data_IF_939433456791
#
_entry.id   IF_939433456791
#
_cell.length_a   1.000
_cell.length_b   1.000
_cell.length_c   1.000
_cell.angle_alpha   90.00
_cell.angle_beta   90.00
_cell.angle_gamma   90.00
#
_symmetry.space_group_name_H-M   'P 1'
#
loop_
_entity.id
_entity.type
_entity.pdbx_description
1 polymer ?
#
# COMPACT_ATOMS: atom_id res chain seq x y z
N UNK A 1 -15.92 -6.64 -13.07
CA UNK A 1 -16.72 -6.36 -12.12
C UNK A 1 -16.55 -7.59 -11.01
N UNK A 2 -15.62 -7.90 -10.19
CA UNK A 2 -15.01 -8.33 -9.16
C UNK A 2 -15.81 -8.15 -8.13
N UNK A 3 -16.58 -8.92 -7.58
CA UNK A 3 -17.15 -9.20 -6.38
C UNK A 3 -16.19 -10.04 -5.25
N UNK A 4 -15.73 -8.72 -4.42
CA UNK A 4 -15.31 -9.00 -3.43
C UNK A 4 -16.88 -10.02 -2.34
N UNK A 5 -17.12 -11.10 -2.30
CA UNK A 5 -18.20 -11.83 -1.48
C UNK A 5 -17.59 -11.46 -0.28
N UNK A 6 -18.45 -10.28 0.74
CA UNK A 6 -18.13 -10.03 1.85
C UNK A 6 -19.13 -10.94 2.02
N UNK A 7 -18.85 -12.28 2.82
CA UNK A 7 -19.73 -13.34 3.26
C UNK A 7 -20.50 -12.21 4.20
N UNK A 8 -21.74 -12.14 3.85
CA UNK A 8 -22.86 -11.28 4.42
C UNK A 8 -23.16 -12.89 5.55
N UNK A 9 -22.27 -12.12 6.55
CA UNK A 9 -22.31 -13.23 8.04
C UNK A 9 -23.72 -12.30 8.50
N UNK A 10 -24.84 -13.01 8.41
CA UNK A 10 -26.11 -12.65 8.96
C UNK A 10 -26.02 -12.15 10.23
N UNK A 11 -26.74 -10.71 11.27
CA UNK A 11 -26.16 -10.30 12.34
C UNK A 11 -26.76 -11.40 13.84
N UNK A 12 -26.62 -12.78 13.57
CA UNK A 12 -27.19 -13.68 14.31
C UNK A 12 -26.68 -14.60 14.48
N UNK A 13 -25.11 -15.02 14.10
CA UNK A 13 -24.13 -15.79 14.21
C UNK A 13 -23.01 -15.87 15.04
N UNK A 14 -22.67 -16.34 16.08
CA UNK A 14 -21.53 -15.89 17.13
C UNK A 14 -20.20 -16.77 16.71
N UNK A 15 -19.19 -16.36 16.83
CA UNK A 15 -17.66 -16.68 16.47
C UNK A 15 -17.30 -17.70 17.59
N UNK A 16 -16.93 -19.29 17.34
CA UNK A 16 -16.03 -20.14 18.01
C UNK A 16 -15.01 -19.34 18.57
N UNK A 17 -14.50 -18.19 19.52
CA UNK A 17 -13.32 -17.74 20.17
C UNK A 17 -12.18 -18.82 20.24
N UNK A 18 -12.91 -19.60 21.04
CA UNK A 18 -11.93 -20.98 21.52
C UNK A 18 -11.22 -22.12 20.65
N UNK A 19 -12.11 -22.22 19.70
CA UNK A 19 -11.85 -23.20 18.16
C UNK A 19 -11.04 -22.47 17.45
N UNK A 20 -11.53 -20.94 17.31
CA UNK A 20 -10.58 -20.04 15.95
C UNK A 20 -9.06 -19.87 16.66
N UNK A 21 -9.20 -19.99 18.11
CA UNK A 21 -7.90 -19.56 19.21
C UNK A 21 -7.05 -20.67 18.71
N UNK A 22 -7.52 -22.14 19.63
CA UNK A 22 -7.10 -23.61 19.32
C UNK A 22 -6.51 -23.67 17.90
N UNK A 23 -7.18 -23.63 16.89
CA UNK A 23 -6.62 -23.45 15.17
C UNK A 23 -5.67 -22.74 14.63
N UNK A 24 -5.44 -21.44 15.10
CA UNK A 24 -4.49 -20.47 14.78
C UNK A 24 -2.97 -20.93 15.42
N UNK A 25 -3.22 -20.94 16.95
CA UNK A 25 -2.43 -21.49 17.54
C UNK A 25 -1.52 -23.10 16.88
N UNK A 26 -2.58 -23.88 16.63
CA UNK A 26 -2.12 -25.29 16.39
C UNK A 26 -1.12 -25.02 14.87
N UNK A 27 -1.81 -24.41 14.18
CA UNK A 27 -1.19 -24.25 12.78
C UNK A 27 0.07 -23.46 12.73
N UNK A 28 0.24 -21.97 13.83
CA UNK A 28 1.28 -20.67 13.67
C UNK A 28 2.23 -21.32 15.20
N UNK A 29 2.17 -22.59 15.73
CA UNK A 29 3.28 -22.67 17.01
C UNK A 29 3.93 -23.25 16.31
N UNK A 30 5.32 -22.88 17.07
CA UNK A 30 6.59 -23.44 16.34
C UNK A 30 6.93 -24.94 17.99
N UNK A 31 6.10 -26.08 16.93
CA UNK A 31 5.89 -27.03 17.79
C UNK A 31 7.68 -27.61 18.36
N UNK A 32 8.68 -27.44 18.19
CA UNK A 32 10.39 -27.89 18.38
C UNK A 32 10.34 -27.29 19.65
N UNK A 33 10.39 -26.39 20.12
CA UNK A 33 10.24 -24.96 20.91
C UNK A 33 9.05 -24.24 21.29
N UNK A 34 7.96 -24.45 22.05
CA UNK A 34 6.92 -23.65 21.68
C UNK A 34 7.43 -21.97 22.75
N UNK A 35 8.00 -21.98 23.86
CA UNK A 35 8.52 -20.98 24.82
C UNK A 35 9.16 -20.14 23.73
N UNK A 36 10.39 -20.61 22.74
CA UNK A 36 11.09 -19.60 22.15
C UNK A 36 10.34 -18.50 21.30
N UNK A 37 10.35 -17.12 22.11
CA UNK A 37 9.72 -16.09 21.93
C UNK A 37 10.20 -15.40 20.04
N UNK A 38 11.55 -15.30 19.85
CA UNK A 38 11.99 -15.10 18.71
C UNK A 38 11.31 -16.26 17.34
N UNK A 39 10.59 -17.22 17.85
CA UNK A 39 10.53 -18.10 17.05
C UNK A 39 8.67 -17.89 16.71
N UNK A 40 8.42 -17.53 17.86
CA UNK A 40 6.89 -17.17 17.98
C UNK A 40 6.48 -15.93 17.75
N UNK A 41 7.55 -14.99 17.41
CA UNK A 41 7.26 -13.40 17.19
C UNK A 41 7.42 -13.34 15.23
N UNK A 42 8.14 -14.53 15.12
CA UNK A 42 8.36 -15.05 13.02
C UNK A 42 7.04 -15.49 13.10
N UNK A 43 6.44 -16.36 13.75
CA UNK A 43 5.18 -16.87 13.40
C UNK A 43 3.97 -16.00 13.60
N UNK A 44 4.10 -15.29 14.43
CA UNK A 44 2.75 -14.24 14.71
C UNK A 44 2.77 -13.35 13.23
N UNK A 45 4.51 -13.07 13.02
CA UNK A 45 4.38 -11.95 11.62
C UNK A 45 3.80 -13.16 10.42
N UNK A 46 4.21 -14.51 10.53
CA UNK A 46 3.53 -15.10 9.01
C UNK A 46 1.88 -15.42 9.39
N UNK A 47 1.37 -15.44 10.23
CA UNK A 47 -0.45 -15.80 10.61
C UNK A 47 -0.41 -14.01 10.11
N UNK A 48 -0.53 -13.38 10.59
CA UNK A 48 -0.74 -12.05 10.11
C UNK A 48 -0.74 -11.68 8.50
N UNK A 49 0.48 -11.60 7.79
CA UNK A 49 1.09 -12.06 6.36
C UNK A 49 -0.05 -12.78 5.47
N UNK A 50 0.23 -13.76 6.30
CA UNK A 50 -0.70 -15.36 5.49
C UNK A 50 -1.94 -14.80 5.19
N UNK A 51 -2.64 -14.64 6.36
CA UNK A 51 -4.02 -13.64 6.20
C UNK A 51 -4.32 -13.15 5.50
N UNK A 52 -3.50 -11.87 5.44
CA UNK A 52 -4.33 -10.64 4.67
C UNK A 52 -3.64 -10.30 3.15
N UNK A 53 -2.77 -11.24 2.91
CA UNK A 53 -1.76 -11.17 1.54
C UNK A 53 -1.58 -12.30 1.02
N UNK A 54 -0.34 -13.27 1.69
CA UNK A 54 0.03 -14.08 1.11
C UNK A 54 -0.79 -15.12 0.30
N UNK A 55 -2.00 -15.50 0.76
CA UNK A 55 -2.31 -17.06 0.63
C UNK A 55 -3.53 -16.35 -0.06
N UNK A 56 -3.88 -14.96 -0.42
CA UNK A 56 -4.87 -14.45 -1.75
C UNK A 56 -4.13 -13.95 -2.70
N UNK A 57 -3.22 -13.65 -2.52
CA UNK A 57 -2.15 -13.17 -3.44
C UNK A 57 -1.70 -14.37 -4.69
N UNK A 58 -1.86 -15.96 -3.80
CA UNK A 58 -0.77 -16.87 -3.88
C UNK A 58 -1.98 -17.77 -4.87
N UNK A 59 -3.57 -17.54 -4.38
CA UNK A 59 -4.89 -17.93 -4.84
C UNK A 59 -4.84 -16.98 -5.85
N UNK A 60 -5.52 -15.72 -6.10
CA UNK A 60 -5.34 -15.46 -7.50
C UNK A 60 -4.59 -15.95 -8.09
N UNK A 61 -3.15 -15.53 -7.91
CA UNK A 61 -2.02 -16.19 -9.61
C UNK A 61 -2.67 -17.51 -9.47
N UNK A 62 -2.84 -18.36 -8.53
CA UNK A 62 -3.05 -20.00 -9.32
C UNK A 62 -4.22 -19.75 -10.31
N UNK A 63 -5.55 -18.99 -9.85
CA UNK A 63 -6.70 -18.78 -10.50
C UNK A 63 -6.47 -18.44 -12.16
N UNK A 64 -5.55 -17.29 -12.30
CA UNK A 64 -4.87 -16.52 -13.22
C UNK A 64 -4.08 -17.40 -14.32
N UNK A 65 -3.19 -18.22 -13.47
CA UNK A 65 -2.26 -19.07 -14.07
C UNK A 65 -3.51 -20.11 -14.72
N UNK A 66 -4.31 -20.95 -14.27
CA UNK A 66 -5.10 -21.88 -14.90
C UNK A 66 -5.81 -21.38 -16.41
N UNK A 67 -5.91 -20.12 -15.97
CA UNK A 67 -6.96 -19.60 -17.03
C UNK A 67 -5.92 -18.95 -17.98
N UNK A 68 -4.61 -18.17 -18.68
CA UNK A 68 -4.11 -17.77 -18.83
C UNK A 68 -2.77 -18.86 -19.11
N UNK A 69 -2.56 -19.12 -20.19
CA UNK A 69 -1.58 -19.86 -20.55
C UNK A 69 0.05 -19.42 -20.82
N UNK A 70 0.65 -19.66 -19.70
CA UNK A 70 2.47 -18.94 -19.98
C UNK A 70 2.17 -17.70 -20.28
N UNK A 71 1.75 -17.11 -19.18
CA UNK A 71 1.41 -15.66 -19.00
C UNK A 71 1.64 -14.69 -17.59
N UNK A 72 1.27 -15.62 -16.64
CA UNK A 72 1.35 -15.40 -15.28
C UNK A 72 2.62 -15.74 -14.89
N UNK A 73 3.15 -14.41 -14.13
CA UNK A 73 4.00 -14.49 -13.62
C UNK A 73 4.01 -14.22 -12.12
N UNK A 74 4.54 -14.55 -11.02
CA UNK A 74 4.62 -14.55 -9.63
C UNK A 74 6.25 -14.45 -9.24
N UNK A 75 6.39 -13.43 -7.97
CA UNK A 75 7.67 -13.36 -7.33
C UNK A 75 6.89 -12.99 -6.39
N UNK A 76 8.31 -13.31 -5.46
CA UNK A 76 8.14 -13.03 -3.65
C UNK A 76 9.58 -11.74 -3.42
N UNK A 77 9.22 -10.82 -3.36
CA UNK A 77 10.26 -10.01 -2.57
C UNK A 77 10.82 -9.87 -1.32
N UNK A 78 12.12 -10.99 -1.42
CA UNK A 78 12.44 -11.04 0.11
C UNK A 78 13.87 -10.05 0.36
N UNK A 79 13.87 -9.33 -0.31
CA UNK A 79 15.51 -8.38 -0.27
C UNK A 79 15.06 -7.54 1.08
N UNK A 80 15.85 -7.58 1.90
CA UNK A 80 16.06 -7.08 2.94
C UNK A 80 17.95 -5.70 2.86
N UNK A 81 17.73 -4.10 2.81
CA UNK A 81 19.08 -3.51 2.77
C UNK A 81 20.03 -3.91 4.01
N UNK A 82 21.54 -3.87 3.80
CA UNK A 82 21.91 -3.79 5.08
C UNK A 82 21.68 -1.94 5.90
N UNK A 83 21.15 -1.15 4.98
CA UNK A 83 21.24 -0.42 5.36
C UNK A 83 19.72 0.05 6.02
N UNK A 84 18.97 -0.83 6.15
CA UNK A 84 17.28 -0.71 6.48
C UNK A 84 17.37 0.05 8.05
N UNK A 85 16.49 0.91 7.98
CA UNK A 85 15.88 1.43 9.46
C UNK A 85 15.01 0.64 9.89
N UNK A 86 14.35 -0.50 9.32
CA UNK A 86 13.57 -1.53 9.68
C UNK A 86 14.85 -2.84 10.69
N UNK A 87 14.53 -3.48 11.51
CA UNK A 87 15.44 -4.33 12.08
C UNK A 87 15.26 -5.47 11.49
N UNK A 88 16.16 -6.77 11.23
CA UNK A 88 16.78 -7.56 10.52
C UNK A 88 15.80 -8.37 10.44
N UNK A 89 15.55 -8.81 11.27
CA UNK A 89 14.43 -9.63 11.84
C UNK A 89 12.52 -9.67 11.34
N UNK A 90 12.46 -8.67 10.82
CA UNK A 90 11.10 -8.07 10.20
C UNK A 90 11.64 -8.48 8.83
N UNK A 91 12.98 -8.92 8.38
CA UNK A 91 12.89 -9.17 6.60
C UNK A 91 12.48 -8.39 5.92
N UNK A 92 11.66 -8.19 4.90
CA UNK A 92 11.27 -7.31 3.91
C UNK A 92 10.08 -6.64 4.18
N UNK A 93 9.92 -5.75 4.57
CA UNK A 93 8.49 -5.03 5.13
C UNK A 93 7.74 -4.84 4.14
N UNK A 94 6.19 -4.79 4.35
CA UNK A 94 5.07 -4.43 3.53
C UNK A 94 5.77 -2.99 2.70
N UNK A 95 5.85 -3.18 1.27
CA UNK A 95 6.05 -1.79 0.89
C UNK A 95 7.23 -1.19 0.02
N UNK A 96 8.34 -2.05 0.91
CA UNK A 96 9.86 -1.77 0.45
C UNK A 96 9.93 -2.28 -0.77
N UNK A 97 9.70 -3.39 -1.36
CA UNK A 97 9.62 -3.30 -2.74
C UNK A 97 9.18 -2.31 -3.37
N UNK A 98 8.86 -1.66 -3.24
CA UNK A 98 8.47 0.12 -4.27
C UNK A 98 9.56 1.04 -4.30
N UNK A 99 10.31 0.86 -3.07
CA UNK A 99 11.27 1.69 -2.95
C UNK A 99 12.47 0.89 -4.50
N UNK A 100 12.47 0.19 -4.44
CA UNK A 100 13.11 -0.59 -5.35
C UNK A 100 13.47 -0.60 -6.85
N UNK A 101 11.63 -1.02 -6.90
CA UNK A 101 10.89 -0.73 -7.96
C UNK A 101 10.27 0.82 -8.79
N UNK A 102 10.76 1.73 -8.11
CA UNK A 102 10.53 2.92 -8.14
C UNK A 102 12.03 4.01 -8.45
N UNK A 103 12.83 2.81 -8.42
CA UNK A 103 14.38 3.68 -8.61
C UNK A 103 14.87 4.64 -7.44
N UNK A 104 14.45 4.26 -5.98
CA UNK A 104 14.60 5.06 -4.75
C UNK A 104 16.43 5.34 -5.00
N UNK A 105 17.15 4.20 -4.77
CA UNK A 105 18.27 3.95 -4.74
C UNK A 105 18.92 4.96 -5.81
N UNK A 106 18.81 5.02 -6.68
CA UNK A 106 19.23 6.31 -7.91
C UNK A 106 19.18 7.71 -7.62
N UNK A 107 18.05 8.31 -6.44
CA UNK A 107 17.93 9.52 -6.01
C UNK A 107 18.99 9.97 -5.00
N UNK A 108 19.69 11.15 -5.19
CA UNK A 108 20.97 11.48 -4.86
C UNK A 108 20.09 12.35 -3.93
N UNK A 109 21.05 13.50 -2.84
CA UNK A 109 20.46 14.57 -2.13
C UNK A 109 19.95 15.25 -3.02
N UNK A 110 20.80 15.99 -3.96
CA UNK A 110 20.20 17.23 -4.83
C UNK A 110 19.08 17.05 -5.64
N UNK A 111 18.29 15.63 -5.42
CA UNK A 111 17.14 15.34 -6.88
C UNK A 111 16.25 14.98 -5.35
N UNK A 112 16.43 14.95 -4.18
CA UNK A 112 15.22 14.70 -2.78
C UNK A 112 14.40 16.01 -3.06
N UNK A 113 13.33 15.80 -3.25
CA UNK A 113 11.98 16.58 -2.98
C UNK A 113 10.97 16.17 -1.49
N UNK A 114 11.40 17.30 -0.64
CA UNK A 114 10.80 17.16 0.86
C UNK A 114 9.13 17.34 0.51
N UNK A 115 9.02 18.53 -0.51
CA UNK A 115 7.80 18.69 -0.27
C UNK A 115 6.27 17.65 -1.23
N UNK A 116 7.13 16.77 -1.95
CA UNK A 116 6.27 15.57 -2.60
C UNK A 116 6.07 14.58 -1.91
N UNK A 117 6.46 14.58 -0.34
CA UNK A 117 6.12 13.17 0.33
C UNK A 117 6.80 12.28 0.02
N UNK A 118 8.47 12.80 -0.45
CA UNK A 118 9.12 11.59 -1.00
C UNK A 118 10.18 11.80 0.13
N UNK A 119 9.78 10.83 1.47
CA UNK A 119 11.01 10.85 2.58
C UNK A 119 12.11 9.51 2.08
N UNK A 120 13.59 10.36 2.57
CA UNK A 120 14.84 9.20 1.90
C UNK A 120 14.79 8.49 3.80
N UNK A 121 14.42 7.07 3.69
CA UNK A 121 14.31 6.36 4.84
C UNK A 121 15.55 5.99 5.27
N UNK A 122 16.16 5.73 4.20
CA UNK A 122 17.41 5.34 4.64
C UNK A 122 18.32 5.33 3.61
N UNK A 123 19.85 5.02 3.66
CA UNK A 123 21.07 5.49 2.67
C UNK A 123 21.46 4.22 2.36
N UNK A 124 20.87 4.22 0.84
CA UNK A 124 21.47 3.22 -0.44
C UNK A 124 22.75 2.92 -0.86
N UNK A 125 22.55 1.52 -1.00
CA UNK A 125 24.39 1.17 -0.78
C UNK A 125 24.12 0.54 -2.95
N UNK A 126 25.66 0.78 -3.51
CA UNK A 126 25.52 -0.21 -4.59
C UNK A 126 24.62 -1.37 -4.59
N UNK A 127 24.30 -2.50 -3.69
CA UNK A 127 24.24 -3.87 -4.24
C UNK A 127 22.26 -3.25 -3.68
N UNK A 128 21.93 -2.18 -3.52
CA UNK A 128 20.09 -1.59 -3.41
C UNK A 128 20.18 -1.00 -4.90
N UNK A 129 21.18 -0.37 -5.24
CA UNK A 129 21.01 0.00 -7.00
C UNK A 129 20.95 -1.24 -7.91
N UNK A 130 21.79 -1.78 -7.64
CA UNK A 130 21.31 -3.34 -8.48
C UNK A 130 20.28 -3.78 -8.85
N UNK A 131 19.82 -4.43 -6.91
CA UNK A 131 18.68 -4.61 -7.07
C UNK A 131 17.44 -3.92 -7.15
N UNK A 132 17.30 -2.61 -7.62
CA UNK A 132 16.55 -1.82 -7.93
C UNK A 132 16.96 -1.63 -9.55
N UNK A 133 17.78 -1.60 -10.26
CA UNK A 133 17.75 -1.75 -11.71
C UNK A 133 17.30 -2.98 -12.36
N UNK A 134 17.40 -4.05 -11.45
CA UNK A 134 17.43 -5.34 -11.71
C UNK A 134 15.51 -5.35 -11.74
N UNK A 135 15.28 -4.82 -10.62
CA UNK A 135 13.23 -5.03 -10.40
C UNK A 135 13.16 -4.17 -11.29
N UNK A 136 13.45 -2.96 -11.30
CA UNK A 136 12.78 -2.10 -12.60
C UNK A 136 13.02 -2.57 -14.31
N UNK A 137 13.64 -3.78 -14.71
CA UNK A 137 14.18 -4.20 -15.57
C UNK A 137 12.65 -5.02 -16.20
N UNK A 138 12.95 -5.62 -14.63
CA UNK A 138 11.88 -6.98 -15.02
C UNK A 138 10.32 -6.45 -15.54
N UNK A 139 10.18 -5.50 -14.55
CA UNK A 139 8.62 -4.64 -14.72
C UNK A 139 8.36 -3.81 -15.86
N UNK A 140 9.83 -3.02 -16.33
CA UNK A 140 9.54 -2.47 -17.62
C UNK A 140 9.50 -3.19 -19.07
N UNK A 141 10.10 -4.54 -18.74
CA UNK A 141 10.16 -6.01 -20.23
C UNK A 141 8.63 -6.66 -19.79
N UNK A 142 8.40 -6.32 -18.66
CA UNK A 142 6.83 -7.23 -18.73
C UNK A 142 5.95 -5.98 -19.16
N UNK A 143 5.90 -4.55 -18.99
CA UNK A 143 5.25 -3.70 -19.44
C UNK A 143 5.28 -3.46 -20.99
N UNK A 144 6.38 -3.66 -21.46
CA UNK A 144 6.76 -3.73 -22.85
C UNK A 144 6.26 -4.97 -23.56
N UNK A 145 6.57 -5.99 -23.27
CA UNK A 145 6.30 -7.29 -24.44
C UNK A 145 5.43 -8.32 -23.65
N UNK A 146 5.36 -7.92 -22.65
CA UNK A 146 4.11 -8.80 -21.46
C UNK A 146 5.27 -10.49 -21.50
N UNK A 147 6.31 -10.31 -21.21
CA UNK A 147 7.57 -10.97 -20.53
C UNK A 147 8.32 -10.50 -19.91
N UNK A 148 8.89 -10.70 -19.10
CA UNK A 148 9.94 -9.93 -17.86
C UNK A 148 11.05 -10.22 -18.55
N UNK A 149 11.49 -11.30 -18.98
CA UNK A 149 12.55 -12.20 -19.72
C UNK A 149 12.46 -12.41 -20.73
N UNK A 150 12.24 -11.74 -22.20
CA UNK A 150 11.94 -11.76 -23.51
C UNK A 150 12.82 -12.76 -24.32
N UNK A 151 14.36 -12.39 -23.45
CA UNK A 151 15.44 -13.25 -24.52
C UNK A 151 15.92 -14.66 -23.42
N UNK A 152 15.19 -14.70 -22.65
CA UNK A 152 15.16 -15.37 -21.61
C UNK A 152 16.22 -15.47 -20.27
N UNK A 153 16.55 -14.20 -20.11
CA UNK A 153 17.49 -13.42 -19.72
C UNK A 153 17.17 -12.00 -19.77
N UNK A 154 17.66 -10.98 -18.58
CA UNK A 154 17.90 -9.59 -18.91
C UNK A 154 19.11 -9.84 -19.35
N UNK A 155 19.04 -9.39 -20.66
CA UNK A 155 20.13 -8.56 -21.29
C UNK A 155 21.15 -7.19 -20.56
N UNK A 156 22.45 -7.46 -20.24
CA UNK A 156 22.83 -6.58 -19.67
C UNK A 156 23.01 -5.27 -19.73
N UNK A 157 22.21 -4.42 -18.92
CA UNK A 157 21.59 -2.85 -18.80
C UNK A 157 22.62 -2.23 -18.66
N UNK A 158 23.11 -1.31 -19.77
CA UNK A 158 23.72 -0.08 -19.39
C UNK A 158 23.18 1.13 -18.81
N UNK A 159 22.94 1.33 -17.58
CA UNK A 159 22.06 2.62 -17.64
C UNK A 159 22.87 3.85 -18.50
N UNK A 160 21.58 4.27 -18.76
CA UNK A 160 21.81 5.90 -20.00
C UNK A 160 22.71 7.19 -19.31
N UNK A 161 22.96 6.85 -17.99
CA UNK A 161 23.21 8.26 -17.37
C UNK A 161 24.87 7.62 -16.59
N UNK A 162 24.85 6.71 -16.76
CA UNK A 162 26.76 6.34 -16.02
C UNK A 162 27.99 6.19 -16.94
N UNK A 163 28.35 6.94 -17.83
CA UNK A 163 29.16 7.47 -18.04
C UNK A 163 29.79 8.57 -16.76
N UNK A 164 30.45 7.47 -15.75
CA UNK A 164 31.25 7.85 -14.70
C UNK A 164 32.50 8.76 -15.41
N UNK A 165 32.77 9.99 -15.13
CA UNK A 165 33.71 10.97 -15.66
C UNK A 165 35.25 10.15 -15.44
N UNK A 166 35.39 9.51 -15.67
CA UNK A 166 36.84 8.19 -15.38
C UNK A 166 36.29 6.82 -16.36
N UNK A 167 37.34 6.41 -17.51
CA UNK A 167 36.46 5.61 -18.58
C UNK A 167 37.50 4.23 -17.55
N UNK A 168 36.48 4.36 -16.64
CA UNK A 168 36.68 2.49 -16.31
C UNK A 168 35.42 1.91 -17.48
N UNK A 169 35.56 1.15 -17.87
CA UNK A 169 34.95 -0.19 -18.60
C UNK A 169 34.10 -0.49 -17.17
N UNK A 170 32.61 -1.15 -17.07
CA UNK A 170 32.09 -1.52 -16.45
C UNK A 170 33.26 -2.80 -16.71
N UNK A 171 33.53 -3.18 -15.67
CA UNK A 171 33.73 -5.03 -15.11
C UNK A 171 32.65 -5.26 -14.29
N UNK A 172 31.63 -6.01 -15.40
CA UNK A 172 30.72 -6.70 -14.67
C UNK A 172 30.79 -6.69 -12.83
N UNK A 173 30.43 -6.32 -11.93
CA UNK A 173 30.53 -6.81 -10.46
C UNK A 173 30.31 -8.25 -10.50
N UNK A 174 31.15 -8.95 -9.67
CA UNK A 174 30.35 -10.89 -9.68
C UNK A 174 28.74 -10.43 -9.35
N UNK A 175 28.16 -9.55 -9.05
CA UNK A 175 26.70 -9.30 -8.69
C UNK A 175 25.94 -9.26 -10.29
N UNK A 176 26.44 -8.77 -10.81
CA UNK A 176 25.70 -8.29 -12.47
C UNK A 176 25.52 -10.04 -13.29
N UNK A 177 26.71 -11.03 -12.68
CA UNK A 177 26.56 -12.20 -13.45
C UNK A 177 25.36 -12.83 -12.75
N UNK A 178 24.92 -12.90 -11.34
CA UNK A 178 24.32 -13.33 -10.46
C UNK A 178 23.11 -13.14 -10.27
N UNK A 179 22.11 -12.26 -11.34
CA UNK A 179 21.07 -11.68 -11.53
C UNK A 179 20.25 -11.78 -13.21
N UNK A 180 21.52 -13.06 -13.35
CA UNK A 180 20.87 -13.54 -14.85
C UNK A 180 20.05 -14.37 -14.59
N UNK A 181 18.96 -14.48 -14.45
CA UNK A 181 17.65 -15.84 -14.14
C UNK A 181 16.90 -15.47 -14.86
N UNK A 182 16.40 -16.71 -15.63
CA UNK A 182 15.02 -16.45 -16.31
C UNK A 182 13.84 -16.21 -15.51
N UNK A 183 12.87 -14.98 -15.74
CA UNK A 183 11.60 -15.52 -15.07
C UNK A 183 10.62 -15.86 -15.45
N UNK A 184 10.03 -17.29 -15.57
CA UNK A 184 9.57 -18.03 -16.06
C UNK A 184 8.39 -18.05 -15.56
N UNK A 185 7.25 -18.10 -16.57
CA UNK A 185 5.85 -18.47 -15.88
C UNK A 185 5.40 -19.21 -14.87
N UNK A 186 4.52 -18.76 -14.45
CA UNK A 186 4.05 -19.48 -13.06
C UNK A 186 3.54 -20.51 -14.32
N UNK A 187 3.44 -21.69 -13.55
CA UNK A 187 3.10 -22.99 -14.19
C UNK A 187 2.45 -23.41 -12.94
N UNK A 188 0.64 -23.70 -13.23
CA UNK A 188 -0.22 -24.56 -12.19
C UNK A 188 0.63 -25.94 -11.58
N UNK A 189 0.80 -26.63 -11.78
CA UNK A 189 1.69 -27.73 -11.09
C UNK A 189 2.75 -27.66 -10.16
N UNK A 190 3.92 -26.44 -10.71
CA UNK A 190 4.89 -26.45 -9.71
C UNK A 190 4.63 -24.94 -8.67
N UNK A 191 3.52 -24.38 -9.42
CA UNK A 191 3.12 -22.66 -8.72
C UNK A 191 4.57 -22.03 -8.59
N UNK A 192 5.36 -21.91 -9.68
CA UNK A 192 6.38 -21.38 -10.37
C UNK A 192 6.84 -20.10 -10.00
N UNK A 193 7.49 -19.13 -8.83
CA UNK A 193 7.61 -18.11 -8.80
C UNK A 193 9.23 -17.80 -8.67
N UNK A 194 9.55 -16.07 -8.78
CA UNK A 194 10.69 -15.56 -8.75
C UNK A 194 10.94 -15.20 -7.20
N UNK A 195 12.02 -15.72 -6.68
CA UNK A 195 12.46 -14.94 -5.72
C UNK A 195 13.36 -14.01 -5.64
N UNK A 196 12.97 -12.60 -5.25
CA UNK A 196 14.06 -11.31 -5.69
C UNK A 196 14.63 -11.21 -4.32
N UNK A 197 15.93 -11.37 -4.30
CA UNK A 197 16.59 -11.17 -3.01
C UNK A 197 17.93 -10.76 -3.10
N UNK A 198 18.82 -10.51 -2.53
CA UNK A 198 20.62 -10.39 -2.92
C UNK A 198 20.83 -11.08 -4.21
N UNK A 199 20.56 -12.81 -3.61
CA UNK A 199 20.83 -13.96 -4.86
C UNK A 199 19.23 -14.06 -5.20
N UNK A 200 18.78 -13.77 -6.03
CA UNK A 200 17.45 -14.02 -6.36
C UNK A 200 17.82 -15.22 -7.25
N UNK A 201 16.55 -16.17 -7.29
CA UNK A 201 16.25 -17.50 -7.41
C UNK A 201 15.19 -18.01 -8.08
N UNK A 202 14.46 -18.79 -9.13
CA UNK A 202 13.13 -19.36 -8.98
C UNK A 202 12.81 -20.48 -8.34
N UNK A 203 11.61 -20.50 -7.70
CA UNK A 203 11.68 -21.66 -6.49
C UNK A 203 9.83 -21.92 -6.70
N UNK A 204 9.32 -23.22 -6.17
CA UNK A 204 8.03 -23.66 -6.54
C UNK A 204 7.22 -23.09 -5.29
N UNK A 205 5.94 -23.42 -5.28
CA UNK A 205 5.20 -23.86 -3.89
C UNK A 205 4.83 -22.89 -2.96
N UNK A 206 5.09 -21.31 -3.09
CA UNK A 206 5.05 -20.81 -2.01
C UNK A 206 4.20 -20.54 -1.10
N UNK A 207 4.78 -20.92 0.08
CA UNK A 207 3.71 -20.66 1.21
C UNK A 207 2.34 -21.82 1.16
N UNK A 208 2.75 -22.73 0.37
CA UNK A 208 1.15 -23.98 -0.35
C UNK A 208 0.71 -24.20 0.70
N UNK A 209 1.06 -24.73 2.00
CA UNK A 209 0.69 -25.55 2.88
C UNK A 209 -0.16 -24.48 4.23
N UNK A 210 0.09 -22.92 3.62
CA UNK A 210 -0.86 -21.75 4.33
C UNK A 210 -1.82 -21.39 3.67
N UNK A 211 -1.40 -21.52 2.09
CA UNK A 211 -2.70 -20.96 1.37
C UNK A 211 -3.83 -22.16 1.20
N UNK A 212 -3.33 -23.50 1.56
CA UNK A 212 -4.67 -24.20 1.42
C UNK A 212 -5.47 -24.54 2.77
N UNK A 213 -3.87 -23.83 3.97
CA UNK A 213 -5.27 -23.73 5.50
C UNK A 213 -5.82 -22.68 5.38
N UNK A 214 -5.92 -21.27 4.35
CA UNK A 214 -6.39 -20.34 4.67
C UNK A 214 -7.87 -20.23 3.19
N UNK A 215 -7.33 -20.76 2.36
CA UNK A 215 -8.22 -21.02 0.88
C UNK A 215 -9.59 -22.54 1.09
N UNK A 216 -8.58 -23.62 1.47
CA UNK A 216 -9.82 -24.95 1.73
C UNK A 216 -9.54 -25.39 3.08
N UNK A 217 -9.08 -25.29 4.44
CA UNK A 217 -9.68 -25.76 5.78
C UNK A 217 -9.91 -24.60 6.51
N UNK A 218 -10.05 -23.50 6.40
CA UNK A 218 -10.68 -22.16 6.80
C UNK A 218 -12.16 -22.33 7.05
N UNK A 219 -12.51 -21.65 5.60
CA UNK A 219 -13.59 -21.66 5.54
C UNK A 219 -14.14 -22.97 5.41
N UNK A 220 -14.22 -24.26 5.41
CA UNK A 220 -14.50 -25.55 5.95
C UNK A 220 -14.85 -25.88 7.60
N UNK A 221 -14.20 -25.69 7.76
CA UNK A 221 -14.08 -25.36 9.63
C UNK A 221 -14.92 -24.36 10.09
N UNK A 222 -14.90 -22.93 9.89
CA UNK A 222 -15.81 -22.26 10.52
C UNK A 222 -17.04 -21.86 9.78
N UNK A 223 -17.56 -21.90 8.77
CA UNK A 223 -18.59 -22.14 7.86
C UNK A 223 -19.83 -23.22 8.94
N UNK A 224 -19.09 -24.22 9.88
CA UNK A 224 -20.10 -25.12 10.46
C UNK A 224 -19.95 -24.59 11.87
N UNK A 225 -18.82 -23.56 12.36
CA UNK A 225 -18.96 -23.69 14.32
C UNK A 225 -19.51 -22.11 14.15
N UNK A 226 -20.24 -21.77 13.43
CA UNK A 226 -21.29 -20.48 13.83
C UNK A 226 -22.09 -21.00 15.27
N UNK A 227 -21.69 -20.98 16.92
CA UNK A 227 -22.06 -21.04 17.94
C UNK A 227 -23.51 -20.01 17.90
N UNK A 228 -24.62 -20.48 18.54
CA UNK A 228 -26.01 -19.77 19.12
C UNK A 228 -25.47 -18.76 20.27
N UNK A 229 -23.93 -18.92 20.77
CA UNK A 229 -23.40 -18.45 21.72
C UNK A 229 -22.78 -17.18 21.94
N UNK A 230 -23.52 -15.88 22.34
CA UNK A 230 -23.12 -14.86 22.18
C UNK A 230 -21.83 -14.47 22.50
N UNK A 231 -20.63 -14.40 21.31
CA UNK A 231 -18.77 -13.90 21.57
C UNK A 231 -19.53 -12.42 22.54
N UNK A 232 -18.53 -12.36 23.54
CA UNK A 232 -18.65 -11.18 24.17
C UNK A 232 -18.18 -10.03 23.29
N UNK A 233 -19.21 -9.51 22.68
CA UNK A 233 -19.08 -8.22 21.65
C UNK A 233 -18.02 -6.81 22.72
N UNK A 234 -17.00 -6.93 22.19
CA UNK A 234 -16.66 -5.51 22.04
C UNK A 234 -17.44 -4.53 21.67
N UNK A 235 -18.37 -4.49 22.08
CA UNK A 235 -19.35 -3.00 21.38
C UNK A 235 -18.59 -1.50 21.02
N UNK A 236 -17.57 -1.48 21.14
CA UNK A 236 -16.98 -0.01 20.99
C UNK A 236 -16.16 0.22 19.89
N UNK A 237 -15.51 -1.47 18.51
CA UNK A 237 -14.92 -0.68 17.94
C UNK A 237 -15.15 -0.55 16.38
N UNK A 238 -16.15 -1.10 16.07
CA UNK A 238 -16.32 -0.91 14.49
C UNK A 238 -18.03 -0.28 14.75
N UNK A 239 -18.36 1.74 14.52
CA UNK A 239 -19.51 1.76 14.15
C UNK A 239 -20.30 0.91 12.85
N UNK A 240 -21.24 0.64 13.09
CA UNK A 240 -22.10 -0.23 11.85
C UNK A 240 -22.47 0.73 10.78
N UNK A 241 -22.41 0.07 9.54
CA UNK A 241 -22.62 0.64 8.71
C UNK A 241 -23.83 2.12 8.28
N UNK A 242 -24.45 1.76 9.31
CA UNK A 242 -25.81 2.51 9.60
C UNK A 242 -25.47 3.39 10.69
N UNK A 243 -25.13 3.11 11.80
CA UNK A 243 -24.07 4.61 12.66
C UNK A 243 -23.37 5.47 12.17
N UNK A 244 -22.60 4.76 11.05
CA UNK A 244 -21.18 5.69 10.02
C UNK A 244 -21.94 6.58 9.31
N UNK A 245 -23.25 6.27 8.39
CA UNK A 245 -23.98 6.62 7.53
C UNK A 245 -25.22 7.98 8.58
N UNK A 246 -25.72 7.62 9.91
CA UNK A 246 -26.09 9.11 11.02
C UNK A 246 -25.18 9.73 10.77
N UNK A 247 -23.67 9.19 11.38
CA UNK A 247 -23.16 10.74 11.89
C UNK A 247 -22.35 11.56 10.39
N UNK A 248 -22.16 10.91 9.63
CA UNK A 248 -21.82 11.51 7.87
C UNK A 248 -23.31 12.46 7.72
N UNK A 249 -24.57 12.45 8.28
CA UNK A 249 -25.41 13.34 7.74
C UNK A 249 -25.68 14.23 8.90
N UNK A 250 -25.05 13.71 10.34
CA UNK A 250 -25.24 15.08 11.30
C UNK A 250 -24.19 16.45 10.92
N UNK A 251 -22.89 15.82 10.26
CA UNK A 251 -21.87 16.73 9.78
C UNK A 251 -21.74 16.92 8.73
N UNK A 252 -22.40 16.57 7.44
CA UNK A 252 -22.48 17.54 6.55
C UNK A 252 -23.67 18.22 6.70
N UNK A 253 -24.86 18.05 7.39
CA UNK A 253 -25.60 19.02 7.94
C UNK A 253 -25.23 20.24 8.79
N UNK A 254 -23.99 19.72 9.32
CA UNK A 254 -23.32 21.07 10.71
C UNK A 254 -22.87 21.63 9.32
N UNK A 255 -22.03 21.51 8.43
CA UNK A 255 -21.18 22.24 7.44
C UNK A 255 -21.98 23.02 7.02
N UNK A 256 -22.74 22.25 6.24
CA UNK A 256 -23.98 23.36 5.32
C UNK A 256 -24.37 24.53 5.90
N UNK A 257 -24.84 24.10 7.49
CA UNK A 257 -25.64 25.37 8.34
C UNK A 257 -24.37 26.01 8.63
N UNK A 258 -22.96 25.87 8.56
CA UNK A 258 -22.17 26.36 8.90
C UNK A 258 -21.92 27.64 7.82
N UNK A 259 -22.19 27.36 7.04
CA UNK A 259 -22.03 28.32 5.25
C UNK A 259 -22.70 28.97 5.07
N UNK A 260 -24.31 28.47 4.98
CA UNK A 260 -25.35 29.56 5.23
C UNK A 260 -25.31 30.62 6.60
N UNK A 261 -24.74 29.73 7.76
CA UNK A 261 -24.82 31.10 8.90
C UNK A 261 -23.73 32.26 7.81
N UNK A 262 -22.46 31.31 7.74
CA UNK A 262 -21.41 32.94 6.88
C UNK A 262 -21.92 33.46 6.14
N UNK A 263 -22.70 32.88 5.26
CA UNK A 263 -23.56 33.40 3.93
C UNK A 263 -24.41 34.77 4.62
N UNK A 264 -25.42 34.40 5.50
CA UNK A 264 -26.00 35.41 6.22
C UNK A 264 -25.65 36.44 7.06
N UNK A 265 -23.85 36.50 7.78
CA UNK A 265 -22.93 37.29 7.94
C UNK A 265 -22.58 37.86 6.95
N UNK A 266 -21.86 37.69 5.91
CA UNK A 266 -21.36 38.07 5.02
C UNK A 266 -22.12 39.11 4.37
N UNK A 267 -23.59 39.04 4.10
CA UNK A 267 -24.41 39.55 3.65
C UNK A 267 -25.24 40.78 4.59
N UNK A 268 -25.45 40.11 5.95
CA UNK A 268 -25.30 41.64 6.85
C UNK A 268 -23.73 42.46 7.12
N UNK A 269 -23.26 42.28 7.23
CA UNK A 269 -22.29 42.90 7.06
C UNK A 269 -21.58 43.75 5.75
N UNK A 270 -22.38 43.19 4.56
CA UNK A 270 -22.17 43.95 3.04
C UNK A 270 -23.26 45.17 2.97
N UNK A 271 -24.42 44.47 3.66
CA UNK A 271 -25.67 45.64 3.83
C UNK A 271 -25.17 46.68 4.54
N UNK A 272 -24.27 46.79 6.01
CA UNK A 272 -23.74 47.66 6.52
C UNK A 272 -23.07 48.39 6.20
N UNK A 273 -21.62 47.94 5.21
CA UNK A 273 -20.85 49.07 4.41
C UNK A 273 -21.44 49.48 3.38
N UNK A 274 -22.22 49.18 2.47
CA UNK A 274 -23.09 49.94 1.77
C UNK A 274 -24.08 50.62 2.40
N UNK A 275 -24.78 50.65 3.49
CA UNK A 275 -25.60 51.73 4.47
C UNK A 275 -24.56 53.02 4.90
N UNK A 276 -22.77 52.94 5.26
CA UNK A 276 -22.27 53.98 5.85
C UNK A 276 -21.63 54.46 4.55
N UNK A 277 -21.13 53.63 3.17
CA UNK A 277 -20.95 54.31 1.87
C UNK A 277 -21.93 55.35 1.70
N UNK A 278 -23.05 54.94 1.47
CA UNK A 278 -24.51 55.76 1.06
C UNK A 278 -24.46 57.13 1.97
N UNK A 279 -24.43 56.79 3.47
CA UNK A 279 -24.04 58.42 4.06
C UNK A 279 -22.99 58.84 3.89
N UNK A 280 -21.97 58.54 3.38
CA UNK A 280 -20.66 59.28 3.31
C UNK A 280 -21.01 60.11 2.32
N UNK A 281 -20.70 59.18 0.70
CA UNK A 281 -21.31 60.29 -0.17
C UNK A 281 -22.91 61.48 -0.04
N UNK A 282 -23.97 60.99 0.75
CA UNK A 282 -24.71 62.03 0.96
C UNK A 282 -24.35 62.99 1.42
N UNK A 283 -23.42 62.44 2.90
CA UNK A 283 -22.58 63.86 3.45
C UNK A 283 -21.30 64.76 2.42
N UNK A 284 -20.78 64.08 1.51
CA UNK A 284 -19.98 64.69 0.88
C UNK A 284 -20.81 65.42 -0.36
N UNK A 285 -22.23 65.14 -0.50
CA UNK A 285 -22.85 66.00 -1.64
C UNK A 285 -23.90 67.03 -0.65
N UNK A 286 -23.55 67.30 0.06
CA UNK A 286 -24.40 67.96 1.33
C UNK A 286 -23.07 69.26 1.47
N UNK A 287 -22.73 68.59 1.75
CA UNK A 287 -20.95 69.96 2.15
C UNK A 287 -20.52 70.19 0.53
N UNK A 288 -20.31 69.81 -0.18
CA UNK A 288 -20.39 70.31 -1.60
C UNK A 288 -21.29 71.24 -2.20
N UNK A 289 -22.68 71.33 -1.97
CA UNK A 289 -23.30 72.52 -2.04
C UNK A 289 -23.01 73.49 -1.40
N UNK A 290 -23.20 73.13 0.34
CA UNK A 290 -22.56 74.28 1.07
C UNK A 290 -21.71 75.32 0.63
N UNK A 291 -20.21 74.27 0.48
CA UNK A 291 -19.10 75.09 -0.42
C UNK A 291 -19.72 76.14 -1.77
N UNK A 292 -20.66 75.49 -2.46
CA UNK A 292 -21.23 76.70 -3.71
C UNK A 292 -21.66 77.26 -3.34
N UNK A 293 -22.64 77.29 -2.13
CA UNK A 293 -23.16 78.45 -1.77
C UNK A 293 -22.76 79.56 -1.07
N UNK A 294 -21.50 79.46 -0.21
CA UNK A 294 -20.41 80.63 0.06
C UNK A 294 -19.49 80.98 -0.81
N UNK A 295 -19.71 80.23 -1.79
CA UNK A 295 -18.22 80.55 -3.15
C UNK A 295 -19.10 81.84 -4.12
N UNK A 296 -20.15 82.05 -4.03
CA UNK A 296 -21.24 82.28 -4.81
C UNK A 296 -22.30 83.82 -4.25
N UNK A 297 -21.66 83.87 -2.72
CA UNK A 297 -21.60 85.62 -2.21
C UNK A 297 -20.45 86.39 -2.45
#
# INVERSE_FOLDING_TARGET
MIFISYSYISGDMYLDEEGITTVLKYKYAHWPQPDNMTMLRQRLIDLHSDEHTTCCVADAARFHAQRTFNSSYMYVFAYHSLTSVYPYWMGAPRGSELDYLFGMPFINDSQWMPWHGIQRRQVFTYVDEEISNYTMQLFVNFARYGEPTPGGFLREYTPPSLERPSGLIYSPSGYALRLNIAWLPQLVQNMTYLLIDRYPCLQTNYRFDAAGFWSEYWPTAFQRRLTPIPTKYYKHAIMNHRDTTIVMFFLMGGLILSFIMLIILCGILFIRVRTESKQHTNKNIINHRQTKFINNE
#
